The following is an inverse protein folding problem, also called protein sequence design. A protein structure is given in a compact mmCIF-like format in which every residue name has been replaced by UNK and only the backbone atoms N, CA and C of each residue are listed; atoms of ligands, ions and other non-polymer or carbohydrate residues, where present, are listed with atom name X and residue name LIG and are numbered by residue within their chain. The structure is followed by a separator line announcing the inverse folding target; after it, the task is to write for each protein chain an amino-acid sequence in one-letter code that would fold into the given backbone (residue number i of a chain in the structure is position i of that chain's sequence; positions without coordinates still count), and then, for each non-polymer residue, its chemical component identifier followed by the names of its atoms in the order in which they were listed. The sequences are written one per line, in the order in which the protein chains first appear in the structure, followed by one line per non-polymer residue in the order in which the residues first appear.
data_IF_015886983833
#
_entry.id   IF_015886983833
#
_cell.length_a   1.000
_cell.length_b   1.000
_cell.length_c   1.000
_cell.angle_alpha   90.00
_cell.angle_beta   90.00
_cell.angle_gamma   90.00
#
_symmetry.space_group_name_H-M   'P 1'
#
loop_
_entity.id
_entity.type
_entity.pdbx_description
1 polymer ?
#
# COMPACT_ATOMS: atom_id res chain seq x y z
N UNK A 1 14.63 -12.49 14.15
CA UNK A 1 14.23 -10.75 13.39
C UNK A 1 15.52 -10.86 12.30
N UNK A 2 14.79 -10.80 10.76
CA UNK A 2 15.85 -10.94 9.54
C UNK A 2 16.30 -9.27 9.35
N UNK A 3 17.54 -8.91 10.02
CA UNK A 3 17.95 -7.88 10.44
C UNK A 3 18.62 -7.15 9.01
N UNK A 4 18.84 -8.25 7.69
CA UNK A 4 19.31 -7.99 6.64
C UNK A 4 17.98 -7.26 6.01
N UNK A 5 16.81 -7.63 5.94
CA UNK A 5 15.49 -7.34 5.34
C UNK A 5 15.33 -5.54 6.26
N UNK A 6 15.49 -5.77 7.41
CA UNK A 6 15.03 -4.96 8.30
C UNK A 6 16.27 -3.31 7.60
N UNK A 7 17.40 -3.98 7.23
CA UNK A 7 18.57 -2.70 7.38
C UNK A 7 18.06 -2.37 5.88
N UNK A 8 18.00 -3.40 4.68
CA UNK A 8 17.21 -2.65 3.08
C UNK A 8 16.22 -1.77 2.88
N UNK A 9 15.34 -2.43 4.29
CA UNK A 9 14.20 -1.57 4.29
C UNK A 9 14.40 -0.20 4.15
N UNK A 10 15.42 0.04 5.94
CA UNK A 10 15.72 1.51 6.39
C UNK A 10 16.38 2.01 5.13
N UNK A 11 16.97 0.87 4.50
CA UNK A 11 17.90 2.12 3.03
C UNK A 11 17.46 2.87 2.51
N UNK A 12 16.36 2.06 1.96
CA UNK A 12 15.16 2.07 0.74
C UNK A 12 14.68 3.50 0.98
N UNK A 13 14.17 3.89 2.40
CA UNK A 13 13.37 4.46 3.45
C UNK A 13 14.51 6.00 3.81
N UNK A 14 15.82 5.91 3.58
CA UNK A 14 16.79 7.09 3.78
C UNK A 14 17.13 7.79 2.41
N UNK A 15 17.00 6.53 1.29
CA UNK A 15 17.68 7.06 -0.34
C UNK A 15 15.96 8.00 -0.15
N UNK A 16 15.36 7.86 0.00
CA UNK A 16 13.86 7.81 -0.79
C UNK A 16 12.99 9.13 -0.32
N UNK A 17 13.28 9.04 1.00
CA UNK A 17 12.28 10.36 2.19
C UNK A 17 13.34 11.42 2.85
N UNK A 18 12.85 12.50 2.42
CA UNK A 18 13.71 13.27 2.45
C UNK A 18 13.27 14.41 3.40
N UNK A 19 11.86 14.69 3.48
CA UNK A 19 11.12 15.32 4.13
C UNK A 19 11.33 14.87 5.56
N UNK A 20 11.02 15.35 7.04
CA UNK A 20 11.21 15.43 8.35
C UNK A 20 9.54 14.98 8.35
N UNK A 21 8.93 15.58 8.12
CA UNK A 21 7.24 15.31 8.90
C UNK A 21 6.90 14.76 6.81
N UNK A 22 6.29 13.47 7.36
CA UNK A 22 5.62 12.68 6.44
C UNK A 22 4.01 12.27 6.99
N UNK A 23 2.86 12.19 5.70
CA UNK A 23 2.52 11.09 5.87
C UNK A 23 2.39 9.32 5.66
N UNK A 24 1.82 8.92 6.31
CA UNK A 24 1.85 7.16 5.68
C UNK A 24 0.67 6.89 5.66
N UNK A 25 0.41 6.34 4.06
CA UNK A 25 -0.87 5.61 3.65
C UNK A 25 -1.33 4.88 4.65
N UNK A 26 -2.16 4.58 4.88
CA UNK A 26 -1.99 3.57 5.97
C UNK A 26 -3.78 2.65 6.37
N UNK A 27 -3.75 1.71 6.23
CA UNK A 27 -4.89 0.34 6.27
C UNK A 27 -5.24 -0.11 7.68
N UNK A 28 -3.58 -0.27 8.31
CA UNK A 28 -3.99 -1.49 9.23
C UNK A 28 -3.30 -3.03 9.41
N UNK A 29 -2.75 -3.02 7.68
CA UNK A 29 -2.56 -4.11 7.68
C UNK A 29 -1.00 -4.05 7.59
N UNK A 30 -0.37 -5.25 7.43
CA UNK A 30 0.97 -5.68 8.05
C UNK A 30 2.04 -4.34 7.68
N UNK A 31 1.43 -4.58 5.90
CA UNK A 31 2.97 -3.76 5.37
C UNK A 31 3.07 -2.48 5.93
N UNK A 32 1.23 -2.12 5.87
CA UNK A 32 1.26 0.07 6.27
C UNK A 32 1.58 0.42 7.65
N UNK A 33 1.90 -1.00 8.13
CA UNK A 33 1.48 -1.11 9.51
C UNK A 33 3.47 -0.99 10.12
N UNK A 34 3.98 -2.14 9.73
CA UNK A 34 5.37 -2.03 8.92
C UNK A 34 6.19 -1.05 8.87
N UNK A 35 5.73 -0.36 7.96
CA UNK A 35 5.97 1.18 6.73
C UNK A 35 6.23 2.00 8.66
N UNK A 36 4.79 2.69 8.84
CA UNK A 36 4.92 3.28 10.03
C UNK A 36 5.53 3.38 11.20
N UNK A 37 5.36 2.29 11.77
CA UNK A 37 6.59 2.32 12.86
C UNK A 37 8.05 2.35 12.60
N UNK A 38 8.37 1.27 11.24
CA UNK A 38 9.58 1.92 10.61
C UNK A 38 10.27 3.26 10.65
N UNK A 39 9.53 4.07 9.76
CA UNK A 39 9.88 5.46 9.40
C UNK A 39 9.79 6.18 10.78
N UNK A 40 8.73 5.62 11.81
CA UNK A 40 8.73 6.56 13.30
C UNK A 40 9.98 6.33 14.22
N UNK A 41 10.60 4.87 14.34
CA UNK A 41 11.80 4.50 14.88
C UNK A 41 12.76 4.75 14.08
N UNK A 42 13.14 5.58 13.02
CA UNK A 42 14.14 6.30 12.38
C UNK A 42 13.99 8.03 12.78
N UNK A 43 12.87 8.20 13.65
CA UNK A 43 13.15 9.42 13.89
C UNK A 43 11.65 10.43 12.92
N UNK A 44 11.23 10.15 11.88
CA UNK A 44 10.25 10.92 11.29
C UNK A 44 9.31 11.10 11.93
N UNK A 45 8.61 12.80 11.81
CA UNK A 45 7.38 12.78 12.54
C UNK A 45 6.22 12.57 11.27
N UNK A 46 5.46 11.08 12.29
CA UNK A 46 4.97 10.45 11.03
C UNK A 46 3.29 10.78 11.18
N UNK A 47 2.56 10.96 10.46
CA UNK A 47 0.92 11.01 10.45
C UNK A 47 0.34 9.86 9.80
N UNK A 48 -0.40 9.58 10.09
CA UNK A 48 -1.03 8.20 9.66
C UNK A 48 -2.34 8.80 8.84
N UNK A 49 -2.92 8.34 7.79
CA UNK A 49 -3.36 8.99 6.76
C UNK A 49 -4.60 7.46 5.99
N UNK A 50 -5.61 7.40 6.79
CA UNK A 50 -6.60 6.38 6.33
C UNK A 50 -7.76 7.16 5.49
N UNK A 51 -8.48 6.58 4.44
CA UNK A 51 -9.68 7.01 3.40
C UNK A 51 -10.63 5.77 3.26
N UNK A 52 -11.56 5.91 2.99
CA UNK A 52 -12.73 4.60 3.04
C UNK A 52 -14.18 5.39 2.79
N UNK A 53 -15.05 4.28 2.40
CA UNK A 53 -16.31 5.25 2.92
C UNK A 53 -16.92 4.78 3.95
N UNK A 54 -17.44 5.42 4.31
CA UNK A 54 -18.08 5.36 6.06
C UNK A 54 -18.38 3.59 6.40
N UNK A 55 -17.65 3.54 7.82
CA UNK A 55 -17.93 1.87 8.19
C UNK A 55 -17.52 0.99 6.87
N UNK A 56 -16.30 1.28 5.99
CA UNK A 56 -15.42 1.04 5.31
C UNK A 56 -14.40 0.12 6.40
N UNK A 57 -14.08 -1.72 5.97
CA UNK A 57 -12.86 -2.57 6.60
C UNK A 57 -11.88 -1.56 7.02
N UNK A 58 -11.41 -0.50 5.97
CA UNK A 58 -9.64 0.15 6.11
C UNK A 58 -10.07 1.34 6.92
N UNK A 59 -11.27 1.89 7.23
CA UNK A 59 -11.16 2.98 8.30
C UNK A 59 -11.81 1.84 9.67
N UNK A 60 -12.09 1.25 9.89
CA UNK A 60 -12.28 0.74 10.91
C UNK A 60 -11.21 -0.10 11.52
N UNK A 61 -10.28 -1.21 10.84
CA UNK A 61 -9.51 -1.92 11.28
C UNK A 61 -7.96 -0.91 11.65
N UNK A 62 -7.90 0.37 10.67
CA UNK A 62 -6.88 1.05 10.82
C UNK A 62 -6.93 1.94 12.08
N UNK A 63 -8.18 2.06 12.40
CA UNK A 63 -8.60 2.32 14.26
C UNK A 63 -8.26 1.50 14.82
N UNK A 64 -8.09 0.31 14.73
CA UNK A 64 -7.95 -0.97 15.56
C UNK A 64 -6.54 -0.97 15.95
N UNK A 65 -6.07 -0.98 14.74
CA UNK A 65 -4.54 -1.04 14.78
C UNK A 65 -4.01 0.26 15.13
N UNK A 66 -4.53 0.95 15.38
CA UNK A 66 -4.01 2.56 15.55
C UNK A 66 -3.72 2.87 17.13
N UNK A 67 -4.64 2.05 17.92
CA UNK A 67 -5.13 2.35 19.19
C UNK A 67 -3.97 1.55 19.69
N UNK A 68 -3.23 0.67 19.24
CA UNK A 68 -2.12 -0.02 19.77
C UNK A 68 -0.60 0.91 19.73
N UNK A 69 -0.99 1.26 18.17
CA UNK A 69 0.32 2.47 17.68
C UNK A 69 0.37 3.56 18.65
N UNK A 70 -0.91 4.45 19.00
CA UNK A 70 -0.87 5.44 19.36
C UNK A 70 0.27 6.55 18.44
N UNK A 71 -0.04 6.65 17.67
CA UNK A 71 0.23 7.57 16.14
C UNK A 71 -0.66 8.85 15.99
N UNK A 72 -0.49 10.21 16.22
CA UNK A 72 -1.24 10.77 15.11
C UNK A 72 -2.14 10.26 14.03
N UNK A 73 -3.59 10.45 13.71
CA UNK A 73 -4.41 9.71 13.08
C UNK A 73 -5.39 10.36 12.17
N UNK A 74 -5.38 10.57 10.84
CA UNK A 74 -6.20 11.54 10.54
C UNK A 74 -7.02 10.45 9.24
N UNK A 75 -8.37 10.72 9.20
CA UNK A 75 -9.11 9.37 8.62
C UNK A 75 -10.19 10.73 7.85
N UNK A 76 -10.48 10.45 6.35
CA UNK A 76 -11.43 11.30 5.83
C UNK A 76 -12.19 10.07 5.00
N UNK A 77 -13.55 10.10 5.24
CA UNK A 77 -14.67 9.08 4.64
C UNK A 77 -14.83 9.83 3.12
N UNK A 78 -14.75 8.90 2.76
CA UNK A 78 -15.35 9.05 1.15
C UNK A 78 -16.81 10.05 0.62
N UNK A 79 -17.50 11.01 0.87
CA UNK A 79 -18.58 11.35 0.12
C UNK A 79 -19.30 10.77 -0.78
N UNK A 80 -20.30 9.93 -0.71
CA UNK A 80 -20.44 9.14 -1.75
C UNK A 80 -21.18 9.99 -3.05
N UNK A 81 -21.61 11.28 -2.95
CA UNK A 81 -22.18 12.22 -3.63
C UNK A 81 -21.47 13.10 -4.39
N UNK A 82 -20.07 13.10 -4.01
CA UNK A 82 -18.93 13.50 -5.08
C UNK A 82 -18.02 12.62 -5.71
N UNK A 83 -18.37 11.18 -5.17
CA UNK A 83 -17.62 10.40 -5.88
C UNK A 83 -17.79 10.19 -7.19
N UNK A 84 -18.83 10.47 -7.57
CA UNK A 84 -18.89 9.68 -8.90
C UNK A 84 -18.11 11.31 -9.88
N UNK A 85 -17.87 12.06 -9.62
CA UNK A 85 -17.59 13.54 -10.36
C UNK A 85 -15.88 13.35 -9.92
N UNK A 86 -15.31 13.09 -8.62
CA UNK A 86 -13.91 12.62 -8.41
C UNK A 86 -13.32 11.76 -9.36
N UNK A 87 -14.22 10.34 -9.44
CA UNK A 87 -13.64 9.48 -10.46
C UNK A 87 -13.94 9.67 -12.09
N UNK A 88 -14.74 10.05 -12.33
CA UNK A 88 -14.71 11.03 -13.59
C UNK A 88 -13.37 11.44 -14.07
N UNK A 89 -13.01 12.77 -13.04
CA UNK A 89 -12.23 13.43 -12.99
C UNK A 89 -11.13 12.90 -13.05
N UNK A 90 -10.23 12.06 -12.24
CA UNK A 90 -9.20 10.64 -12.12
C UNK A 90 -8.92 10.08 -13.84
N UNK A 91 -10.42 9.57 -13.90
CA UNK A 91 -10.33 8.96 -15.42
C UNK A 91 -9.65 9.65 -16.52
N UNK A 92 -10.09 10.88 -16.88
CA UNK A 92 -9.28 11.82 -17.45
C UNK A 92 -8.22 11.94 -17.51
N UNK A 93 -7.46 12.55 -16.34
CA UNK A 93 -5.88 12.58 -15.91
C UNK A 93 -5.51 11.60 -16.28
N UNK A 94 -5.93 10.01 -15.78
CA UNK A 94 -4.76 9.18 -16.52
C UNK A 94 -5.44 8.22 -16.90
N UNK A 95 -6.23 8.68 -18.48
CA UNK A 95 -6.80 8.29 -19.91
C UNK A 95 -6.43 6.89 -19.57
N UNK A 96 -6.80 6.16 -18.67
CA UNK A 96 -6.75 4.64 -19.00
C UNK A 96 -7.77 3.92 -18.37
N UNK A 97 -8.12 3.08 -19.44
CA UNK A 97 -9.29 1.96 -18.77
C UNK A 97 -9.08 0.91 -18.15
N UNK A 98 -7.62 0.82 -17.53
CA UNK A 98 -7.97 -0.05 -16.57
C UNK A 98 -8.04 0.41 -14.91
N UNK A 99 -8.67 -1.14 -14.93
CA UNK A 99 -9.91 -0.58 -13.42
C UNK A 99 -9.13 -0.68 -12.19
N UNK A 100 -8.04 -1.37 -12.23
CA UNK A 100 -7.04 -1.04 -10.54
C UNK A 100 -6.68 0.09 -11.15
N UNK A 101 -6.00 0.63 -11.97
CA UNK A 101 -5.13 1.80 -12.30
C UNK A 101 -6.67 3.16 -11.46
N UNK A 102 -7.67 3.16 -11.94
CA UNK A 102 -8.72 3.87 -11.77
C UNK A 102 -8.80 4.06 -10.07
N UNK A 103 -9.47 2.80 -9.49
CA UNK A 103 -9.38 2.18 -8.10
C UNK A 103 -7.96 3.09 -7.37
N UNK A 104 -6.94 2.58 -7.58
CA UNK A 104 -5.90 3.02 -6.76
C UNK A 104 -5.84 4.47 -7.12
N UNK A 105 -5.51 5.43 -8.11
CA UNK A 105 -5.81 6.38 -8.45
C UNK A 105 -6.59 7.45 -7.79
N UNK A 106 -7.94 6.96 -7.46
CA UNK A 106 -9.08 7.33 -6.81
C UNK A 106 -8.40 7.17 -5.23
N UNK A 107 -8.29 6.10 -5.18
CA UNK A 107 -7.94 6.15 -2.96
C UNK A 107 -6.78 7.03 -2.84
N UNK A 108 -5.83 7.60 -3.65
CA UNK A 108 -4.67 7.85 -3.48
C UNK A 108 -5.25 9.64 -3.86
N UNK A 109 -5.67 9.83 -4.61
CA UNK A 109 -6.55 11.08 -4.60
C UNK A 109 -6.84 11.61 -2.88
N UNK A 110 -8.12 10.82 -2.56
CA UNK A 110 -8.51 11.69 -1.11
C UNK A 110 -7.17 10.98 -0.06
N UNK A 111 -6.05 10.29 -0.33
CA UNK A 111 -5.16 10.40 0.59
C UNK A 111 -4.31 11.86 0.32
N UNK A 112 -4.06 12.15 -0.51
CA UNK A 112 -3.48 13.31 -1.06
C UNK A 112 -4.16 14.70 -0.69
N UNK A 113 -5.76 14.72 -1.04
CA UNK A 113 -6.61 15.73 -0.49
C UNK A 113 -6.59 15.86 1.19
N UNK A 114 -6.35 14.18 1.84
CA UNK A 114 -6.07 14.08 3.53
C UNK A 114 -4.83 14.71 3.84
N UNK A 115 -3.80 14.11 2.97
CA UNK A 115 -2.48 14.83 3.35
C UNK A 115 -2.34 16.05 3.22
N UNK A 116 -2.91 17.09 2.16
CA UNK A 116 -3.01 18.56 2.47
C UNK A 116 -3.75 19.36 3.47
N UNK A 117 -5.02 18.50 3.69
CA UNK A 117 -5.66 18.98 4.66
C UNK A 117 -5.11 19.00 6.29
N UNK A 118 -3.65 18.19 6.29
CA UNK A 118 -2.83 18.29 7.46
C UNK A 118 -1.57 18.64 7.36
N UNK A 119 -1.09 19.94 6.38
CA UNK A 119 -0.02 19.93 6.14
C UNK A 119 1.32 19.39 6.22
N UNK A 120 0.82 18.04 4.96
CA UNK A 120 1.55 17.07 4.52
C UNK A 120 2.18 17.29 3.19
N UNK A 121 3.19 17.20 2.72
CA UNK A 121 3.36 17.26 1.51
C UNK A 121 4.06 16.21 0.53
N UNK A 122 4.56 15.10 1.52
CA UNK A 122 5.36 13.92 1.42
C UNK A 122 4.61 12.61 2.26
N UNK A 123 3.99 11.51 1.22
CA UNK A 123 3.13 10.68 1.87
C UNK A 123 3.97 9.63 1.62
N UNK A 124 4.52 8.25 2.47
CA UNK A 124 5.06 7.53 2.05
C UNK A 124 3.94 6.01 1.94
N UNK A 125 4.40 5.03 1.23
CA UNK A 125 3.32 4.13 1.23
C UNK A 125 4.13 2.81 0.64
N UNK A 126 3.44 1.66 1.19
CA UNK A 126 3.98 0.43 1.60
C UNK A 126 3.71 -0.43 -0.06
N UNK A 127 3.57 0.23 -1.21
CA UNK A 127 3.60 -0.40 -2.32
C UNK A 127 5.03 -0.96 -2.67
N UNK A 128 5.16 -1.97 -3.47
CA UNK A 128 6.44 -2.85 -3.85
C UNK A 128 6.06 -4.18 -2.90
N UNK A 129 5.93 -4.28 -1.36
CA UNK A 129 5.99 -5.09 -1.02
C UNK A 129 4.62 -6.59 -1.55
N UNK A 130 3.51 -6.12 -1.92
CA UNK A 130 2.88 -7.66 -2.33
C UNK A 130 3.34 -7.90 -3.42
N UNK A 131 3.94 -7.51 -4.56
CA UNK A 131 4.36 -7.87 -5.66
C UNK A 131 5.92 -8.92 -5.65
N UNK A 132 6.82 -7.97 -4.21
CA UNK A 132 8.23 -8.14 -4.08
C UNK A 132 8.51 -9.54 -3.50
N UNK A 133 7.40 -10.20 -2.22
CA UNK A 133 6.98 -11.18 -1.61
C UNK A 133 5.31 -11.86 -1.11
N UNK A 134 5.10 -11.88 -2.92
CA UNK A 134 3.78 -12.63 -3.18
C UNK A 134 2.20 -12.68 -2.48
N UNK A 135 2.23 -11.16 -2.25
CA UNK A 135 0.96 -10.89 -1.39
C UNK A 135 -0.70 -10.99 -1.97
N UNK A 136 -0.36 -11.30 -3.38
CA UNK A 136 -1.62 -11.44 -3.77
C UNK A 136 -2.31 -12.81 -3.86
N UNK A 137 -3.29 -13.13 -3.97
CA UNK A 137 -3.94 -14.33 -4.32
C UNK A 137 -3.40 -15.33 -5.19
N UNK A 138 -3.04 -14.51 -6.82
CA UNK A 138 -2.81 -14.92 -7.72
C UNK A 138 -1.62 -15.70 -7.78
N UNK A 139 -0.35 -15.27 -6.55
CA UNK A 139 0.46 -15.78 -6.37
C UNK A 139 0.79 -17.24 -6.17
N UNK A 140 -0.78 -17.75 -5.45
CA UNK A 140 -0.78 -18.89 -5.39
C UNK A 140 -1.54 -19.93 -6.38
N UNK A 141 -1.98 -19.54 -7.24
CA UNK A 141 -2.02 -20.14 -8.29
C UNK A 141 -0.88 -20.09 -9.32
N UNK A 142 0.11 -19.20 -8.95
CA UNK A 142 1.66 -19.00 -10.08
C UNK A 142 1.98 -20.27 -9.52
N UNK A 143 2.27 -20.37 -8.17
CA UNK A 143 3.12 -21.42 -7.47
C UNK A 143 2.79 -22.69 -7.47
N UNK A 144 1.28 -23.21 -7.91
CA UNK A 144 1.26 -24.70 -8.30
C UNK A 144 1.94 -24.76 -10.06
N UNK A 145 2.04 -23.98 -11.17
CA UNK A 145 2.76 -23.92 -12.27
C UNK A 145 4.47 -24.01 -12.28
N UNK A 146 5.12 -23.66 -10.86
CA UNK A 146 6.41 -23.62 -10.35
C UNK A 146 6.81 -21.98 -10.36
N UNK A 147 8.31 -22.32 -9.15
CA UNK A 147 8.46 -20.81 -9.01
C UNK A 147 8.60 -20.21 -9.73
N UNK A 148 9.42 -20.52 -11.78
CA UNK A 148 9.35 -19.54 -12.39
C UNK A 148 8.30 -18.73 -12.80
N UNK A 149 7.58 -19.46 -12.68
CA UNK A 149 5.82 -18.39 -13.00
C UNK A 149 5.69 -17.64 -11.79
N UNK A 150 6.38 -17.36 -10.95
CA UNK A 150 5.61 -16.59 -9.47
C UNK A 150 6.92 -15.55 -9.88
N UNK A 151 8.01 -15.65 -10.64
CA UNK A 151 8.82 -15.05 -10.62
C UNK A 151 8.80 -14.00 -12.30
N UNK A 152 8.10 -14.84 -13.05
CA UNK A 152 7.62 -13.77 -14.11
C UNK A 152 6.15 -13.44 -13.60
N UNK A 153 5.18 -13.63 -13.07
CA UNK A 153 3.95 -12.55 -12.12
C UNK A 153 4.44 -11.70 -11.79
N UNK A 154 5.90 -11.81 -10.86
CA UNK A 154 6.35 -11.06 -9.91
C UNK A 154 6.86 -9.62 -10.82
N UNK A 155 7.70 -9.91 -11.82
CA UNK A 155 8.06 -8.90 -13.01
C UNK A 155 7.08 -8.12 -13.53
N UNK A 156 5.85 -8.72 -14.25
CA UNK A 156 4.63 -7.93 -14.56
C UNK A 156 4.24 -7.46 -13.57
N UNK A 157 3.92 -7.52 -12.29
CA UNK A 157 3.24 -7.05 -11.40
C UNK A 157 4.55 -5.72 -10.96
N UNK A 158 5.30 -5.92 -10.94
CA UNK A 158 5.95 -4.47 -10.64
C UNK A 158 6.40 -3.67 -11.66
N UNK A 159 6.31 -4.06 -12.94
CA UNK A 159 6.11 -3.19 -14.08
C UNK A 159 4.79 -2.69 -13.67
N UNK A 160 3.93 -3.04 -14.01
CA UNK A 160 2.23 -2.31 -13.74
C UNK A 160 2.67 -1.72 -12.65
N UNK A 161 3.13 -2.09 -11.51
CA UNK A 161 3.11 -1.21 -10.33
C UNK A 161 3.78 0.50 -10.20
N UNK A 162 4.94 0.32 -11.04
CA UNK A 162 5.95 1.34 -11.54
C UNK A 162 4.56 2.12 -12.31
N UNK A 163 4.54 1.61 -13.59
CA UNK A 163 3.63 2.78 -14.22
C UNK A 163 2.78 3.26 -14.04
N UNK A 164 1.48 2.51 -12.58
CA UNK A 164 0.53 3.06 -11.72
C UNK A 164 0.55 3.92 -11.29
N UNK A 165 1.90 3.76 -10.83
CA UNK A 165 2.64 5.22 -9.70
C UNK A 165 3.24 6.49 -10.51
N UNK A 166 3.03 6.15 -11.91
CA UNK A 166 3.07 7.60 -12.44
C UNK A 166 1.95 8.13 -12.62
N UNK A 167 1.05 7.45 -12.73
CA UNK A 167 -0.53 7.74 -13.16
C UNK A 167 -1.00 8.80 -11.41
N UNK A 168 -0.67 7.75 -10.49
CA UNK A 168 -0.84 7.98 -9.22
C UNK A 168 -0.41 9.44 -9.20
N UNK A 169 0.90 9.97 -9.17
CA UNK A 169 1.34 10.97 -8.61
C UNK A 169 0.89 12.38 -9.78
N UNK A 170 0.81 11.84 -10.97
CA UNK A 170 0.07 12.78 -11.89
C UNK A 170 -1.36 13.46 -11.15
N UNK A 171 -2.14 12.30 -10.56
CA UNK A 171 -3.17 12.81 -9.80
C UNK A 171 -3.10 13.78 -8.49
N UNK A 172 -1.85 13.08 -7.79
CA UNK A 172 -1.59 13.64 -6.65
C UNK A 172 -1.38 15.14 -6.46
N UNK A 173 -0.65 15.19 -8.29
CA UNK A 173 0.32 16.74 -7.90
C UNK A 173 -0.54 17.91 -7.76
N UNK A 174 -2.27 17.70 -8.06
CA UNK A 174 -2.94 18.86 -7.93
C UNK A 174 -3.19 19.48 -6.12
N UNK A 175 -2.80 18.56 -5.29
CA UNK A 175 -2.58 19.08 -3.87
C UNK A 175 -1.31 18.75 -3.54
N UNK A 176 -0.07 19.43 -4.16
CA UNK A 176 1.02 19.53 -3.63
C UNK A 176 1.57 18.41 -2.74
N UNK A 177 1.29 17.02 -3.03
CA UNK A 177 1.50 16.16 -2.85
C UNK A 177 2.48 15.13 -3.57
N UNK A 178 3.74 14.87 -3.27
CA UNK A 178 4.48 13.47 -3.59
C UNK A 178 3.58 12.31 -3.22
N UNK A 179 3.66 11.18 -3.36
CA UNK A 179 3.46 9.86 -2.95
C UNK A 179 5.01 9.34 -3.37
N UNK A 180 5.57 8.92 -2.00
CA UNK A 180 6.91 8.05 -2.03
C UNK A 180 6.77 6.51 -2.02
N UNK A 181 7.15 5.85 -2.57
CA UNK A 181 7.24 4.16 -2.34
C UNK A 181 8.76 3.91 -2.50
N UNK A 182 9.33 3.63 -0.85
CA UNK A 182 10.55 2.92 -0.80
C UNK A 182 10.98 1.65 -1.31
N UNK A 183 9.98 1.02 -1.47
CA UNK A 183 10.26 -0.42 -1.99
C UNK A 183 9.89 -0.53 -3.13
N UNK A 184 9.86 0.15 -4.07
CA UNK A 184 9.89 0.20 -5.20
C UNK A 184 11.16 0.90 -6.16
N UNK A 185 12.21 1.13 -4.73
CA UNK A 185 13.77 1.57 -5.59
C UNK A 185 14.67 0.36 -5.92
N UNK A 186 15.07 0.60 -7.10
CA UNK A 186 15.69 -0.76 -7.78
C UNK A 186 16.85 -1.42 -6.56
N UNK A 187 17.57 -0.96 -5.98
CA UNK A 187 18.57 -1.92 -4.74
C UNK A 187 17.17 -2.65 -4.00
N UNK A 188 16.62 -1.76 -3.58
CA UNK A 188 15.30 -2.86 -2.31
C UNK A 188 14.80 -4.11 -3.20
N UNK A 189 14.47 -3.97 -4.61
CA UNK A 189 14.21 -4.70 -5.68
C UNK A 189 15.24 -6.17 -6.08
N UNK A 190 16.23 -5.63 -6.27
CA UNK A 190 17.13 -6.38 -6.52
C UNK A 190 17.50 -7.49 -5.24
N UNK A 191 17.10 -6.76 -4.03
CA UNK A 191 17.93 -7.46 -2.63
C UNK A 191 16.46 -8.32 -2.59
N UNK A 192 15.35 -8.21 -2.38
CA UNK A 192 13.82 -8.69 -2.31
C UNK A 192 14.09 -9.99 -3.24
N UNK A 193 14.58 -9.51 -4.35
CA UNK A 193 14.32 -10.92 -5.41
C UNK A 193 15.56 -12.19 -5.40
N UNK A 194 15.80 -11.88 -4.87
CA UNK A 194 17.38 -13.32 -3.91
C UNK A 194 16.39 -13.56 -3.05
N UNK A 195 15.94 -13.39 -2.19
CA UNK A 195 15.37 -14.28 -1.32
C UNK A 195 14.37 -14.96 -1.86
N UNK A 196 14.64 -16.00 -1.47
CA UNK A 196 13.83 -17.60 -2.53
C UNK A 196 12.32 -17.63 -2.58
N UNK A 197 12.12 -17.86 -3.32
CA UNK A 197 10.09 -17.58 -3.60
C UNK A 197 9.85 -19.15 -2.38
N UNK A 198 10.66 -19.70 -2.66
CA UNK A 198 9.66 -20.64 -1.27
C UNK A 198 9.75 -20.22 0.47
N UNK A 199 10.92 -18.85 0.38
CA UNK A 199 10.55 -18.41 1.91
C UNK A 199 9.30 -17.49 1.77
N UNK A 200 8.76 -16.85 0.40
CA UNK A 200 7.90 -15.79 0.20
C UNK A 200 6.32 -16.65 0.67
N UNK A 201 6.29 -17.98 -0.37
CA UNK A 201 4.85 -18.44 -0.24
C UNK A 201 5.49 -19.74 -0.44
N UNK A 202 4.22 -20.61 0.45
CA UNK A 202 4.89 -21.96 1.22
C UNK A 202 3.62 -23.12 0.10
N UNK A 203 3.15 -22.49 -0.79
CA UNK A 203 2.06 -23.52 -1.75
C UNK A 203 0.84 -22.64 -2.04
N UNK A 204 0.06 -23.68 -3.01
CA UNK A 204 -1.16 -22.84 -3.40
C UNK A 204 -2.20 -22.74 -1.88
N UNK A 205 -2.01 -23.59 -1.08
CA UNK A 205 -3.14 -23.73 0.51
C UNK A 205 -2.47 -22.46 1.33
N UNK A 206 -0.76 -21.53 1.20
CA UNK A 206 -0.71 -20.95 1.85
C UNK A 206 -1.69 -19.19 1.76
N UNK A 207 -2.69 -19.20 2.61
CA UNK A 207 -3.54 -17.95 2.84
C UNK A 207 -2.65 -16.82 3.62
N UNK A 208 -1.38 -16.92 4.08
CA UNK A 208 -0.50 -16.05 4.67
C UNK A 208 0.17 -15.10 3.75
N UNK A 209 1.24 -15.95 3.04
CA UNK A 209 1.62 -15.57 2.23
C UNK A 209 2.85 -14.60 2.84
N UNK A 210 3.85 -13.55 2.14
CA UNK A 210 4.63 -12.43 2.90
C UNK A 210 5.46 -13.11 3.89
N UNK A 211 5.97 -14.46 4.30
CA UNK A 211 6.32 -15.05 5.12
C UNK A 211 7.24 -14.11 5.79
N UNK A 212 8.24 -13.93 5.07
CA UNK A 212 9.48 -12.81 5.63
C UNK A 212 9.23 -11.72 6.13
N UNK A 213 8.54 -10.70 5.30
CA UNK A 213 7.76 -10.18 5.80
C UNK A 213 6.87 -9.97 7.45
N UNK A 214 6.04 -10.73 7.59
CA UNK A 214 4.94 -10.91 8.12
C UNK A 214 5.95 -11.28 9.92
N UNK A 215 6.92 -12.33 9.89
CA UNK A 215 7.77 -12.56 10.59
C UNK A 215 8.94 -11.76 11.03
N UNK A 216 9.45 -10.93 10.10
CA UNK A 216 9.90 -9.29 10.45
C UNK A 216 8.95 -8.48 11.28
N UNK A 217 7.71 -8.42 10.61
CA UNK A 217 6.09 -7.28 11.51
C UNK A 217 6.42 -7.82 13.20
N UNK A 218 6.31 -9.14 13.34
CA UNK A 218 6.29 -9.81 14.62
C UNK A 218 7.46 -9.33 15.03
N UNK A 219 8.57 -9.71 14.62
CA UNK A 219 10.11 -9.74 15.22
C UNK A 219 10.14 -8.05 15.69
N UNK A 220 9.69 -7.24 15.10
CA UNK A 220 9.63 -5.77 15.01
C UNK A 220 8.96 -5.39 16.37
N UNK A 221 7.89 -6.10 16.77
CA UNK A 221 6.97 -5.24 17.66
C UNK A 221 5.92 -5.00 16.80
N UNK A 222 5.41 -5.08 15.76
CA UNK A 222 3.98 -4.97 15.20
C UNK A 222 3.11 -5.59 15.78
N UNK A 223 1.79 -5.18 16.05
CA UNK A 223 0.46 -5.75 16.64
C UNK A 223 0.67 -7.06 15.86
N UNK A 224 0.14 -8.13 16.18
CA UNK A 224 -0.59 -9.33 16.40
C UNK A 224 -1.38 -9.41 15.12
N UNK A 225 -2.44 -8.16 15.38
CA UNK A 225 -3.85 -8.26 14.61
C UNK A 225 -3.54 -7.93 13.27
N UNK A 226 -2.40 -6.77 13.14
CA UNK A 226 -2.36 -6.47 11.96
C UNK A 226 -1.28 -7.71 11.29
N UNK A 227 0.39 -8.07 12.07
CA UNK A 227 1.27 -8.96 11.58
C UNK A 227 0.49 -10.34 11.29
N UNK A 228 -0.87 -10.73 11.82
CA UNK A 228 -1.19 -11.70 11.21
C UNK A 228 -2.39 -11.79 9.98
N UNK A 229 -3.16 -10.14 9.73
CA UNK A 229 -4.01 -10.26 8.90
C UNK A 229 -4.30 -10.84 7.25
N UNK A 230 -4.68 -11.50 6.90
CA UNK A 230 -5.30 -11.67 5.54
C UNK A 230 -5.33 -10.16 4.83
N UNK A 231 -4.12 -10.36 3.59
CA UNK A 231 -4.50 -9.14 3.17
C UNK A 231 -5.92 -8.95 2.01
N UNK A 232 -6.10 -7.88 2.19
CA UNK A 232 -7.44 -6.96 1.69
C UNK A 232 -6.69 -5.52 0.69
N UNK A 233 -7.08 -5.64 -1.01
CA UNK A 233 -6.50 -4.66 -1.28
C UNK A 233 -6.90 -3.37 -0.70
N UNK A 234 -6.28 -2.06 -0.94
CA UNK A 234 -6.56 -1.06 -0.51
C UNK A 234 -8.23 -0.68 -1.26
N UNK A 235 -8.38 -0.60 -2.43
CA UNK A 235 -9.85 -0.48 -3.18
C UNK A 235 -11.02 -1.49 -2.60
N UNK A 236 -10.89 -2.61 -2.50
CA UNK A 236 -11.52 -3.36 -1.61
C UNK A 236 -12.18 -3.52 -0.48
N UNK A 237 -10.59 -2.60 0.55
CA UNK A 237 -10.92 -2.49 2.03
C UNK A 237 -11.83 -1.10 2.29
N UNK A 238 -11.24 -0.48 1.13
CA UNK A 238 -11.95 1.07 1.30
C UNK A 238 -13.53 1.39 1.01
N UNK A 239 -13.68 -0.14 0.10
CA UNK A 239 -14.93 -0.14 -0.96
C UNK A 239 -15.23 0.58 -2.05
N UNK A 240 -14.17 1.12 -2.78
CA UNK A 240 -13.70 2.05 -4.00
C UNK A 240 -14.11 1.20 -4.90
N UNK A 241 -13.99 -0.02 -5.21
CA UNK A 241 -14.56 -1.00 -6.01
C UNK A 241 -15.75 -1.19 -6.18
N UNK A 242 -16.21 -1.49 -5.26
CA UNK A 242 -18.27 -1.31 -4.89
C UNK A 242 -18.41 -0.77 -6.00
N UNK A 243 -18.02 0.60 -5.15
CA UNK A 243 -18.73 2.36 -5.73
C UNK A 243 -18.65 2.45 -7.03
N UNK A 244 -17.35 2.55 -7.76
CA UNK A 244 -16.97 2.40 -9.34
C UNK A 244 -17.94 1.42 -10.07
N UNK A 245 -17.58 0.36 -9.52
CA UNK A 245 -18.95 -0.31 -10.25
C UNK A 245 -20.54 -0.12 -10.30
N UNK A 246 -20.63 0.47 -9.30
CA UNK A 246 -22.34 1.14 -9.39
C UNK A 246 -22.45 2.06 -10.07
N UNK A 247 -21.71 3.16 -9.67
CA UNK A 247 -21.07 4.33 -10.53
C UNK A 247 -21.54 4.26 -11.95
N UNK A 248 -20.48 2.99 -12.38
CA UNK A 248 -20.42 3.03 -14.04
C UNK A 248 -21.98 2.36 -14.56
N UNK A 249 -22.43 1.54 -13.86
CA UNK A 249 -24.00 1.15 -14.05
C UNK A 249 -25.18 1.91 -14.25
N UNK A 250 -24.89 3.06 -13.76
CA UNK A 250 -25.83 3.54 -13.50
C UNK A 250 -25.88 5.42 -14.86
N UNK A 251 -24.38 5.07 -15.39
CA UNK A 251 -24.00 6.22 -16.95
C UNK A 251 -24.43 5.19 -17.97
#
# INVERSE_FOLDING_TARGET
MNKQLLDEMENAVKETVTDKKIGVAFSGGVDSTLLAKLVKDMGYDVHLLTIGFQDSHDINFAKEVNQLLNFPHSISEIDPEKFKEVSEKIHQIIKSDNLSWNENSIAFYYVAELAQKNDLKTVVTANGIDELFCGYNSYREAIEKGEDEVVKMMNDKLKNEKEMMVAINAVTAEFGVTMIQPFLLPNFIEYAKKIPVSEKIHGQDDMKRKHPIRELAMDYGIPEVAAQKQKKALQYGSQIHKSLLKSRKTS
#
